data_IF_202883600869
#
_entry.id   IF_202883600869
#
_cell.length_a   1.000
_cell.length_b   1.000
_cell.length_c   1.000
_cell.angle_alpha   90.00
_cell.angle_beta   90.00
_cell.angle_gamma   90.00
#
_symmetry.space_group_name_H-M   'P 1'
#
loop_
_entity.id
_entity.type
_entity.pdbx_description
1 polymer ?
#
# COMPACT_ATOMS: atom_id res chain seq x y z
N UNK A 1 26.43 -15.76 57.59
CA UNK A 1 26.77 -16.43 56.25
C UNK A 1 26.26 -16.00 54.73
N UNK A 2 26.92 -16.03 54.16
CA UNK A 2 26.95 -15.26 52.68
C UNK A 2 25.77 -16.04 52.01
N UNK A 3 25.58 -15.49 50.88
CA UNK A 3 24.45 -16.24 50.17
C UNK A 3 25.48 -16.82 48.59
N UNK A 4 25.07 -18.38 48.56
CA UNK A 4 25.83 -18.78 47.42
C UNK A 4 25.51 -18.55 45.93
N UNK A 5 24.59 -17.31 46.02
CA UNK A 5 24.96 -16.96 44.12
C UNK A 5 25.31 -15.33 44.45
N UNK A 6 25.10 -14.32 45.28
CA UNK A 6 25.58 -12.82 45.43
C UNK A 6 26.67 -12.50 46.03
N UNK A 7 27.09 -13.80 47.26
CA UNK A 7 28.08 -13.24 48.05
C UNK A 7 27.70 -11.81 49.28
N UNK A 8 26.88 -11.48 49.22
CA UNK A 8 26.00 -10.84 50.23
C UNK A 8 25.56 -11.28 51.64
N UNK A 9 26.05 -10.76 52.50
CA UNK A 9 25.73 -11.60 54.34
C UNK A 9 24.20 -11.67 54.24
N UNK A 10 24.07 -12.59 54.94
CA UNK A 10 22.45 -13.23 54.75
C UNK A 10 22.46 -12.80 56.90
N UNK A 11 21.37 -12.08 56.84
CA UNK A 11 20.59 -11.76 58.47
C UNK A 11 20.10 -13.16 59.14
N UNK A 12 20.46 -12.95 60.19
CA UNK A 12 20.55 -14.17 61.07
C UNK A 12 18.86 -14.57 61.21
N UNK A 13 18.47 -15.52 60.75
CA UNK A 13 17.12 -16.03 60.95
C UNK A 13 16.61 -16.05 59.51
N UNK A 14 16.88 -15.23 58.50
CA UNK A 14 15.95 -14.95 57.55
C UNK A 14 16.53 -16.73 56.32
N UNK A 15 15.19 -17.13 55.83
CA UNK A 15 15.23 -17.98 54.59
C UNK A 15 15.62 -17.77 53.34
N UNK A 16 15.58 -16.15 53.29
CA UNK A 16 16.05 -15.90 51.40
C UNK A 16 16.72 -14.78 51.82
N UNK A 17 17.58 -14.59 50.81
CA UNK A 17 18.49 -13.51 50.38
C UNK A 17 17.73 -12.30 50.06
N UNK A 18 17.81 -11.26 51.15
CA UNK A 18 16.72 -9.64 51.00
C UNK A 18 17.93 -9.25 49.72
N UNK A 19 18.69 -9.46 48.66
CA UNK A 19 19.46 -8.92 47.94
C UNK A 19 19.00 -9.28 46.40
N UNK A 20 18.77 -10.68 46.48
CA UNK A 20 18.68 -11.59 45.48
C UNK A 20 17.85 -12.66 45.05
N UNK A 21 16.76 -12.65 46.09
CA UNK A 21 15.66 -13.34 46.60
C UNK A 21 16.08 -14.81 46.60
N UNK A 22 17.21 -15.43 46.52
CA UNK A 22 17.77 -16.69 46.23
C UNK A 22 17.74 -17.55 48.12
N UNK A 23 17.19 -18.74 48.08
CA UNK A 23 17.18 -19.15 49.04
C UNK A 23 18.04 -19.45 50.20
N UNK A 24 18.84 -19.22 51.48
CA UNK A 24 19.54 -19.39 52.52
C UNK A 24 19.67 -20.98 52.74
N UNK A 25 20.93 -21.48 51.67
CA UNK A 25 21.38 -22.49 52.03
C UNK A 25 21.89 -23.06 53.14
N UNK A 26 21.11 -23.55 54.25
CA UNK A 26 21.56 -23.96 55.83
C UNK A 26 22.07 -25.92 55.45
N UNK A 27 23.34 -25.89 55.05
CA UNK A 27 23.61 -27.28 54.40
C UNK A 27 24.68 -28.41 55.76
N UNK A 28 23.89 -29.29 56.23
CA UNK A 28 24.62 -30.84 55.95
C UNK A 28 23.82 -31.85 56.22
N UNK A 29 23.05 -32.69 54.45
CA UNK A 29 23.62 -34.11 54.04
C UNK A 29 22.84 -34.80 55.47
N UNK A 30 21.94 -34.97 55.26
CA UNK A 30 21.25 -36.16 56.08
C UNK A 30 20.49 -37.56 54.65
N UNK A 31 21.27 -38.56 54.27
CA UNK A 31 20.50 -39.56 53.21
C UNK A 31 20.72 -40.69 53.89
N UNK A 32 19.93 -41.35 54.74
CA UNK A 32 19.62 -42.16 55.83
C UNK A 32 19.63 -43.93 55.03
N UNK A 33 20.63 -43.34 53.86
CA UNK A 33 20.86 -44.86 52.99
C UNK A 33 22.02 -45.60 53.26
N UNK A 34 22.82 -44.90 53.83
CA UNK A 34 24.51 -45.21 54.01
C UNK A 34 25.03 -45.51 55.43
N UNK A 35 24.27 -45.48 56.79
CA UNK A 35 24.40 -45.90 58.16
C UNK A 35 23.91 -46.98 57.88
N UNK A 36 23.07 -47.92 57.42
CA UNK A 36 23.01 -49.39 57.00
C UNK A 36 23.96 -50.56 56.49
N UNK A 37 25.09 -50.08 55.94
CA UNK A 37 25.88 -50.55 55.04
C UNK A 37 26.78 -50.85 56.27
N UNK A 38 26.82 -49.37 56.81
CA UNK A 38 28.75 -49.36 57.78
C UNK A 38 28.57 -50.28 58.85
N UNK A 39 27.17 -50.68 59.78
CA UNK A 39 27.17 -51.12 60.61
C UNK A 39 27.56 -52.95 60.55
N UNK A 40 27.70 -53.00 59.38
CA UNK A 40 27.67 -54.63 59.22
C UNK A 40 29.54 -55.02 59.17
N UNK A 41 30.29 -53.65 59.19
CA UNK A 41 31.64 -53.61 58.48
C UNK A 41 32.99 -53.22 59.60
N UNK A 42 32.30 -53.09 61.13
CA UNK A 42 33.04 -52.46 62.28
C UNK A 42 32.60 -53.18 63.05
N UNK A 43 32.65 -54.99 63.48
CA UNK A 43 32.75 -55.23 64.43
C UNK A 43 33.98 -56.53 64.15
N UNK A 44 34.50 -56.15 65.16
CA UNK A 44 36.05 -57.28 65.49
C UNK A 44 36.93 -57.75 64.65
N UNK A 45 38.02 -56.79 64.80
CA UNK A 45 39.47 -57.42 64.55
C UNK A 45 39.88 -57.89 65.85
N UNK A 46 41.05 -58.86 65.29
CA UNK A 46 42.32 -59.25 65.77
C UNK A 46 42.02 -60.91 66.64
N UNK A 47 43.52 -61.56 65.99
CA UNK A 47 43.82 -62.11 66.67
C UNK A 47 43.51 -63.96 67.33
N UNK A 48 44.73 -64.37 66.47
CA UNK A 48 45.86 -64.56 66.27
C UNK A 48 46.15 -66.07 66.11
N UNK A 49 47.54 -66.60 65.14
CA UNK A 49 48.12 -67.72 65.00
C UNK A 49 47.93 -68.97 64.11
N UNK A 50 48.74 -68.67 62.68
CA UNK A 50 49.43 -69.81 61.95
C UNK A 50 49.96 -71.13 62.71
N UNK A 51 49.99 -72.24 61.95
CA UNK A 51 50.34 -72.75 61.27
C UNK A 51 50.21 -73.91 60.45
N UNK A 52 51.01 -74.43 58.90
CA UNK A 52 51.39 -74.98 58.30
C UNK A 52 50.78 -76.40 57.58
N UNK A 53 51.30 -76.69 55.99
CA UNK A 53 51.06 -77.71 55.23
C UNK A 53 50.60 -78.61 55.54
N UNK A 54 49.55 -79.90 55.07
CA UNK A 54 49.87 -80.80 54.67
C UNK A 54 48.68 -81.93 53.60
N UNK A 55 48.58 -82.46 52.73
CA UNK A 55 48.27 -83.18 51.91
C UNK A 55 48.03 -84.20 52.97
N UNK A 56 47.41 -85.60 52.77
CA UNK A 56 46.47 -85.83 51.47
C UNK A 56 44.80 -86.65 51.04
N UNK A 57 44.75 -86.66 50.20
CA UNK A 57 43.36 -87.03 48.96
C UNK A 57 42.89 -88.34 50.12
N UNK A 58 41.65 -89.29 49.78
CA UNK A 58 40.33 -88.83 48.84
C UNK A 58 39.16 -89.73 49.16
N UNK A 59 38.08 -88.58 48.61
CA UNK A 59 36.80 -89.51 47.99
C UNK A 59 35.34 -88.81 48.10
N UNK A 60 35.33 -89.09 46.86
CA UNK A 60 33.88 -89.16 45.93
C UNK A 60 32.56 -88.11 46.47
N UNK A 61 32.77 -87.43 45.06
CA UNK A 61 31.80 -86.89 44.08
C UNK A 61 30.21 -86.63 44.37
N UNK A 62 29.68 -85.59 44.58
CA UNK A 62 28.04 -84.84 44.19
C UNK A 62 28.68 -83.42 43.37
N UNK A 63 28.32 -83.44 42.02
CA UNK A 63 28.54 -82.24 41.30
C UNK A 63 27.18 -81.81 41.49
N UNK A 64 26.72 -80.93 42.58
CA UNK A 64 25.56 -79.72 42.43
C UNK A 64 26.06 -78.64 41.20
N UNK A 65 25.29 -79.07 39.83
CA UNK A 65 24.64 -77.75 39.13
C UNK A 65 24.08 -76.64 39.48
N UNK A 66 25.39 -75.62 39.74
CA UNK A 66 24.25 -74.21 39.73
C UNK A 66 23.43 -73.95 38.92
N UNK A 67 22.30 -73.50 38.85
CA UNK A 67 21.44 -73.55 38.32
C UNK A 67 21.51 -71.79 37.32
N UNK A 68 23.18 -72.19 36.60
CA UNK A 68 22.73 -70.56 36.04
C UNK A 68 21.34 -70.23 35.20
N UNK A 69 20.37 -70.60 35.54
CA UNK A 69 19.06 -70.46 34.93
C UNK A 69 18.46 -69.39 35.33
N UNK A 70 18.42 -69.21 37.10
CA UNK A 70 18.19 -67.84 37.56
C UNK A 70 18.98 -66.64 37.20
N UNK A 71 20.10 -66.89 37.53
CA UNK A 71 21.06 -65.98 36.44
C UNK A 71 20.87 -65.17 35.44
N UNK A 72 20.57 -66.28 34.57
CA UNK A 72 20.13 -65.51 32.71
C UNK A 72 18.73 -65.27 33.13
N UNK A 73 17.63 -65.71 33.66
CA UNK A 73 16.34 -64.96 33.91
C UNK A 73 16.39 -64.01 34.42
N UNK A 74 17.42 -63.06 35.31
CA UNK A 74 17.70 -61.91 36.69
C UNK A 74 18.16 -61.31 35.12
N UNK A 75 19.28 -61.24 34.84
CA UNK A 75 20.06 -60.94 33.66
C UNK A 75 18.81 -60.61 32.38
N UNK A 76 18.23 -61.82 31.61
CA UNK A 76 16.68 -61.23 30.57
C UNK A 76 15.80 -60.60 31.28
N UNK A 77 15.66 -60.25 32.39
CA UNK A 77 14.28 -59.09 32.87
C UNK A 77 14.97 -57.64 33.15
N UNK A 78 15.92 -57.68 33.61
CA UNK A 78 17.01 -56.14 33.44
C UNK A 78 17.16 -55.89 31.41
N UNK A 79 17.26 -56.65 30.79
CA UNK A 79 17.10 -56.18 29.66
C UNK A 79 16.53 -56.21 28.77
N UNK A 80 15.18 -56.52 29.33
CA UNK A 80 14.06 -56.18 28.76
C UNK A 80 13.52 -55.25 29.64
N UNK A 81 13.85 -55.03 30.98
CA UNK A 81 13.52 -53.34 31.46
C UNK A 81 13.90 -52.32 30.64
N UNK A 82 15.13 -52.78 30.48
CA UNK A 82 15.84 -51.71 30.18
C UNK A 82 15.92 -51.31 28.28
N UNK A 83 15.06 -52.64 27.69
CA UNK A 83 14.89 -52.36 26.24
C UNK A 83 13.10 -51.39 25.92
N UNK A 84 12.65 -51.52 27.45
CA UNK A 84 11.38 -50.95 27.89
C UNK A 84 11.49 -49.42 28.00
N UNK A 85 12.51 -49.12 28.94
CA UNK A 85 12.60 -48.36 29.14
C UNK A 85 13.12 -47.22 28.11
N UNK A 86 13.94 -48.10 27.39
CA UNK A 86 14.77 -47.12 26.21
C UNK A 86 13.29 -46.94 25.03
N UNK A 87 12.48 -47.80 24.77
CA UNK A 87 11.56 -47.69 24.13
C UNK A 87 10.45 -46.80 24.68
N UNK A 88 10.19 -46.77 26.15
CA UNK A 88 9.56 -45.51 25.99
C UNK A 88 10.03 -43.99 26.32
N UNK A 89 11.21 -43.97 26.60
CA UNK A 89 12.68 -42.70 26.58
C UNK A 89 11.95 -42.11 24.78
N UNK A 90 12.23 -43.09 24.32
CA UNK A 90 12.20 -43.13 22.68
C UNK A 90 10.88 -42.49 21.82
N UNK A 91 9.74 -42.95 22.79
CA UNK A 91 8.41 -42.32 22.52
C UNK A 91 8.31 -41.30 23.43
N UNK A 92 8.93 -40.83 24.51
CA UNK A 92 8.37 -39.39 24.98
C UNK A 92 8.97 -38.54 24.05
N UNK A 93 10.46 -38.62 23.81
CA UNK A 93 11.00 -38.13 22.57
C UNK A 93 10.94 -38.34 21.52
N UNK A 94 10.08 -38.72 21.01
CA UNK A 94 9.33 -38.79 19.88
C UNK A 94 8.15 -37.79 20.17
N UNK A 95 7.34 -38.12 20.64
CA UNK A 95 6.28 -37.23 21.29
C UNK A 95 6.79 -36.11 21.69
N UNK A 96 7.78 -35.31 22.54
CA UNK A 96 8.31 -34.11 22.72
C UNK A 96 8.60 -33.68 21.52
N UNK A 97 9.37 -34.14 20.47
CA UNK A 97 9.77 -33.76 19.39
C UNK A 97 8.91 -33.45 18.50
N UNK A 98 7.50 -33.70 18.66
CA UNK A 98 6.50 -34.07 17.15
C UNK A 98 5.07 -32.57 18.52
N UNK A 99 5.73 -32.10 19.79
CA UNK A 99 5.01 -31.29 20.30
C UNK A 99 5.47 -29.56 19.36
N UNK A 100 4.05 -28.85 19.33
CA UNK A 100 3.83 -27.79 19.18
C UNK A 100 4.93 -26.73 19.28
N UNK A 101 5.18 -26.17 20.60
CA UNK A 101 6.22 -25.90 21.32
C UNK A 101 7.45 -26.11 21.22
N UNK A 102 7.39 -27.21 21.03
CA UNK A 102 9.41 -27.20 20.40
C UNK A 102 9.37 -27.50 18.87
N UNK A 103 8.63 -27.67 18.24
CA UNK A 103 8.76 -27.47 16.81
C UNK A 103 8.67 -25.65 16.33
N UNK A 104 8.47 -24.76 17.47
CA UNK A 104 8.38 -23.10 17.39
C UNK A 104 10.11 -23.03 18.07
N UNK A 105 10.12 -23.91 19.12
CA UNK A 105 11.40 -23.33 19.52
C UNK A 105 12.60 -23.53 18.70
N UNK A 106 12.56 -25.00 18.17
CA UNK A 106 13.85 -25.70 17.19
C UNK A 106 13.05 -24.33 15.64
N UNK A 107 11.96 -24.07 15.40
CA UNK A 107 12.14 -23.01 14.43
C UNK A 107 13.12 -21.97 14.33
N UNK A 108 12.75 -21.45 15.85
CA UNK A 108 12.95 -19.89 16.17
C UNK A 108 14.62 -20.01 16.47
N UNK A 109 15.33 -21.07 16.68
CA UNK A 109 16.59 -21.23 17.22
C UNK A 109 17.80 -21.42 15.83
N UNK A 110 16.87 -22.12 14.96
CA UNK A 110 17.30 -22.09 13.51
C UNK A 110 17.11 -21.04 12.42
N UNK A 111 16.38 -20.13 13.08
CA UNK A 111 16.35 -18.40 12.34
C UNK A 111 17.41 -17.79 12.93
N UNK A 112 17.67 -17.66 14.34
CA UNK A 112 18.43 -17.13 14.66
C UNK A 112 20.09 -17.43 14.20
N UNK A 113 20.32 -19.11 13.82
CA UNK A 113 21.14 -19.38 12.95
C UNK A 113 21.52 -19.17 11.56
N UNK A 114 20.49 -18.61 11.04
CA UNK A 114 20.11 -18.34 9.49
C UNK A 114 19.65 -19.28 9.03
N UNK A 115 19.59 -20.81 9.12
CA UNK A 115 19.62 -21.42 8.85
C UNK A 115 17.82 -21.81 8.06
N UNK A 116 17.32 -20.93 7.27
CA UNK A 116 16.16 -20.61 6.87
C UNK A 116 15.55 -21.97 6.46
N UNK A 117 16.30 -22.93 5.89
CA UNK A 117 15.02 -24.40 5.39
C UNK A 117 14.98 -24.88 6.63
N UNK A 118 16.05 -25.28 7.56
CA UNK A 118 15.68 -25.88 8.56
C UNK A 118 14.22 -24.92 9.75
N UNK A 119 14.37 -23.80 9.56
CA UNK A 119 13.43 -22.95 10.61
C UNK A 119 12.41 -23.62 9.56
N UNK A 120 12.07 -22.97 8.20
CA UNK A 120 10.45 -23.73 7.53
C UNK A 120 9.97 -24.92 7.90
N UNK A 121 11.42 -25.94 7.85
CA UNK A 121 10.68 -27.19 8.18
C UNK A 121 10.20 -27.28 9.39
N UNK A 122 10.49 -26.18 10.24
CA UNK A 122 9.86 -27.07 11.47
C UNK A 122 8.80 -25.96 12.00
N UNK A 123 8.62 -24.86 11.71
CA UNK A 123 7.82 -24.30 11.01
C UNK A 123 5.95 -24.80 10.51
N UNK A 124 6.45 -25.46 9.07
CA UNK A 124 5.68 -26.37 8.84
C UNK A 124 5.01 -27.73 9.61
N UNK A 125 6.12 -28.04 10.27
CA UNK A 125 5.53 -29.31 11.29
C UNK A 125 4.32 -28.70 12.39
N UNK A 126 4.81 -27.68 13.14
CA UNK A 126 4.25 -26.64 14.17
C UNK A 126 2.59 -26.07 12.88
N UNK A 127 2.41 -25.81 12.04
CA UNK A 127 1.71 -25.27 11.53
C UNK A 127 0.95 -26.11 10.93
N UNK A 128 1.18 -27.84 10.37
CA UNK A 128 0.61 -29.33 10.41
C UNK A 128 0.22 -29.67 11.97
N UNK A 129 0.43 -28.96 12.90
CA UNK A 129 -0.31 -29.60 14.45
C UNK A 129 -0.99 -27.94 15.22
N UNK A 130 -1.10 -27.06 14.46
CA UNK A 130 -1.84 -25.94 14.58
C UNK A 130 -1.69 -25.22 13.19
N UNK A 131 -3.13 -25.16 12.44
CA UNK A 131 -3.51 -25.05 11.29
C UNK A 131 -3.42 -23.33 11.20
N UNK A 132 -4.46 -22.94 12.59
CA UNK A 132 -5.09 -21.37 12.53
C UNK A 132 -3.92 -20.18 13.13
N UNK A 133 -2.23 -20.99 13.30
CA UNK A 133 -1.73 -20.03 13.47
C UNK A 133 -0.92 -18.85 13.01
N UNK A 134 -1.49 -17.72 13.36
CA UNK A 134 -0.97 -16.52 12.47
C UNK A 134 0.53 -16.06 12.64
N UNK A 135 1.10 -16.83 13.85
CA UNK A 135 2.47 -16.07 14.08
C UNK A 135 3.51 -16.92 13.33
N UNK A 136 2.94 -17.79 13.23
CA UNK A 136 4.18 -18.72 12.66
C UNK A 136 3.57 -18.79 11.23
N UNK A 137 3.00 -18.66 10.55
CA UNK A 137 2.93 -18.01 8.74
C UNK A 137 3.29 -16.44 8.69
N UNK A 138 3.41 -16.02 9.76
CA UNK A 138 4.32 -14.42 9.44
C UNK A 138 5.15 -14.86 9.62
N UNK A 139 6.17 -15.70 10.20
CA UNK A 139 7.42 -15.81 10.50
C UNK A 139 7.49 -16.75 9.73
N UNK A 140 7.00 -17.69 8.67
CA UNK A 140 7.37 -18.15 7.63
C UNK A 140 7.51 -17.13 6.06
N UNK A 141 6.28 -15.86 6.59
CA UNK A 141 6.32 -15.18 4.94
C UNK A 141 7.42 -14.15 4.90
N UNK A 142 7.70 -13.91 6.55
CA UNK A 142 9.01 -13.11 6.55
C UNK A 142 10.38 -13.66 6.11
N UNK A 143 10.36 -14.84 6.55
CA UNK A 143 11.56 -15.54 5.60
C UNK A 143 11.24 -15.91 4.26
N UNK A 144 10.57 -16.15 3.74
CA UNK A 144 9.99 -15.82 2.03
C UNK A 144 10.81 -14.37 1.44
N UNK A 145 10.05 -13.87 2.40
CA UNK A 145 10.26 -12.30 1.90
C UNK A 145 12.01 -11.86 1.92
N UNK A 146 12.10 -12.12 3.20
CA UNK A 146 13.94 -11.98 3.30
C UNK A 146 14.60 -12.86 2.02
N UNK A 147 13.93 -13.79 1.56
CA UNK A 147 15.01 -15.01 0.60
C UNK A 147 14.09 -13.82 -0.71
N UNK A 148 13.48 -13.17 -1.11
CA UNK A 148 12.44 -12.04 -2.21
C UNK A 148 11.86 -13.66 -2.89
N UNK A 149 11.52 -14.24 -2.38
CA UNK A 149 10.47 -15.58 -2.37
C UNK A 149 8.93 -14.91 -2.67
N UNK A 150 8.74 -13.76 -3.06
CA UNK A 150 7.85 -13.01 -3.06
C UNK A 150 6.37 -14.17 -3.16
N UNK A 151 6.25 -14.83 -3.99
CA UNK A 151 5.35 -15.52 -4.61
C UNK A 151 4.94 -16.48 -3.04
N UNK A 152 5.57 -16.88 -2.42
CA UNK A 152 5.30 -17.93 -1.33
C UNK A 152 5.47 -17.20 -0.22
N UNK A 153 5.81 -15.82 -0.02
CA UNK A 153 5.00 -14.70 1.03
C UNK A 153 4.23 -14.30 0.74
N UNK A 154 3.86 -13.93 -0.62
CA UNK A 154 2.14 -13.57 -0.87
C UNK A 154 0.77 -14.23 -0.44
N UNK A 155 1.17 -15.28 -0.71
CA UNK A 155 0.71 -16.76 0.17
C UNK A 155 0.27 -16.76 1.36
N UNK A 156 1.27 -17.02 1.77
CA UNK A 156 0.97 -16.60 3.50
C UNK A 156 0.56 -15.49 4.26
N UNK A 157 0.89 -14.51 3.67
CA UNK A 157 -0.11 -13.16 3.48
C UNK A 157 -1.41 -13.02 3.35
N UNK A 158 -1.85 -13.67 2.41
CA UNK A 158 -3.36 -13.76 1.61
C UNK A 158 -3.82 -14.69 3.17
N UNK A 159 -3.24 -15.83 3.41
CA UNK A 159 -4.23 -17.08 4.04
C UNK A 159 -3.61 -16.18 5.39
N UNK A 160 -3.24 -15.15 6.48
CA UNK A 160 -3.32 -14.39 7.05
C UNK A 160 -4.40 -13.49 7.02
N UNK A 161 -4.29 -13.19 5.96
CA UNK A 161 -6.19 -12.07 6.33
C UNK A 161 -7.07 -12.90 5.97
N UNK A 162 -6.82 -14.49 5.43
CA UNK A 162 -8.60 -15.34 5.35
C UNK A 162 -8.52 -15.71 7.36
N UNK A 163 -7.63 -15.41 7.88
CA UNK A 163 -7.45 -16.00 9.33
C UNK A 163 -8.47 -14.86 10.11
N UNK A 164 -7.36 -13.54 10.03
CA UNK A 164 -7.55 -12.33 10.42
C UNK A 164 -7.68 -10.92 9.25
N UNK A 165 -8.96 -10.72 8.85
CA UNK A 165 -9.05 -10.14 7.98
C UNK A 165 -8.67 -8.74 8.35
N UNK A 166 -8.06 -8.11 9.82
CA UNK A 166 -7.96 -6.55 10.04
C UNK A 166 -6.32 -6.63 10.58
N UNK A 167 -5.27 -7.56 9.68
CA UNK A 167 -4.41 -7.57 10.39
C UNK A 167 -3.64 -6.85 9.72
N UNK A 168 -3.23 -5.73 9.91
CA UNK A 168 -2.39 -4.86 9.54
C UNK A 168 -1.08 -5.10 9.15
N UNK A 169 -0.28 -5.52 9.73
CA UNK A 169 1.20 -5.60 9.36
C UNK A 169 1.18 -6.62 8.01
N UNK A 170 0.24 -7.45 7.92
CA UNK A 170 -0.07 -8.78 6.52
C UNK A 170 0.07 -7.71 5.49
N UNK A 171 -1.08 -6.26 5.60
CA UNK A 171 -1.67 -5.73 4.58
C UNK A 171 -0.31 -4.96 4.37
N UNK A 172 0.92 -4.14 5.39
CA UNK A 172 2.01 -3.38 4.85
C UNK A 172 3.37 -4.48 4.65
N UNK A 173 3.24 -5.48 4.43
CA UNK A 173 3.81 -6.39 3.98
C UNK A 173 3.43 -7.38 1.60
N UNK A 174 2.23 -7.24 1.86
CA UNK A 174 1.33 -7.04 0.93
C UNK A 174 1.82 -5.96 -0.04
N UNK A 175 1.59 -4.85 0.75
CA UNK A 175 1.58 -3.67 -0.02
C UNK A 175 2.91 -3.21 -0.40
N UNK A 176 3.97 -4.00 0.68
CA UNK A 176 5.14 -3.70 0.17
C UNK A 176 5.88 -4.48 -0.69
N UNK A 177 5.59 -5.56 -0.93
CA UNK A 177 5.76 -6.64 -1.85
C UNK A 177 5.33 -6.01 -3.61
N UNK A 178 3.85 -5.34 -3.13
CA UNK A 178 3.58 -5.43 -4.59
C UNK A 178 3.79 -3.83 -5.37
N UNK A 179 4.40 -2.88 -4.30
CA UNK A 179 4.99 -1.01 -4.52
C UNK A 179 6.36 -2.17 -4.86
N UNK A 180 7.10 -2.97 -4.46
CA UNK A 180 8.40 -3.05 -5.13
C UNK A 180 8.52 -3.75 -6.12
N UNK A 181 7.31 -4.48 -6.56
CA UNK A 181 6.62 -5.09 -7.81
C UNK A 181 6.47 -4.04 -9.08
N UNK A 182 5.53 -2.50 -8.69
CA UNK A 182 4.73 -1.84 -9.33
C UNK A 182 3.70 -2.29 -9.49
N UNK A 183 3.15 -2.96 -9.02
CA UNK A 183 1.75 -3.90 -9.44
C UNK A 183 0.88 -3.04 -8.74
N UNK A 184 0.14 -1.95 -8.86
CA UNK A 184 -0.81 -0.64 -7.90
C UNK A 184 -1.77 -1.45 -8.06
N UNK A 185 -2.40 -2.14 -9.44
CA UNK A 185 -3.48 -2.19 -9.28
C UNK A 185 -3.69 -3.40 -8.23
N UNK A 186 -3.22 -4.50 -7.96
CA UNK A 186 -3.17 -5.77 -7.30
C UNK A 186 -3.66 -4.69 -5.56
N UNK A 187 -2.66 -3.47 -5.09
CA UNK A 187 -2.51 -3.09 -3.71
C UNK A 187 -3.89 -2.69 -3.90
N UNK A 188 -4.72 -1.91 -4.98
CA UNK A 188 -5.77 -1.00 -4.75
C UNK A 188 -7.05 -2.30 -4.73
N UNK A 189 -6.81 -3.34 -5.38
CA UNK A 189 -7.86 -4.61 -5.15
C UNK A 189 -7.58 -5.08 -3.20
N UNK A 190 -6.69 -5.02 -2.66
CA UNK A 190 -6.88 -5.54 -1.50
C UNK A 190 -7.40 -4.41 -0.68
N UNK A 191 -7.82 -3.19 -1.13
CA UNK A 191 -8.74 -2.61 -0.78
C UNK A 191 -10.35 -2.60 -0.25
N UNK A 192 -10.79 -3.68 -1.48
CA UNK A 192 -12.58 -4.02 -2.06
C UNK A 192 -13.25 -3.97 -0.86
N UNK A 193 -12.70 -5.20 0.55
CA UNK A 193 -13.30 -5.57 1.54
C UNK A 193 -12.82 -5.19 2.96
N UNK A 194 -12.29 -4.11 2.94
CA UNK A 194 -11.48 -3.79 4.22
C UNK A 194 -12.70 -2.33 4.40
N UNK A 195 -12.72 -2.23 5.52
CA UNK A 195 -13.71 -1.92 6.29
C UNK A 195 -12.61 -0.76 7.49
N UNK A 196 -12.18 -1.33 8.20
CA UNK A 196 -10.82 -0.67 8.82
C UNK A 196 -10.08 0.77 8.85
N UNK A 197 -10.21 1.40 9.45
CA UNK A 197 -9.95 2.93 9.10
C UNK A 197 -8.37 3.04 8.67
N UNK A 198 -7.79 2.09 9.95
CA UNK A 198 -6.49 2.04 10.10
C UNK A 198 -5.42 1.28 9.31
N UNK A 199 -6.44 0.08 8.55
CA UNK A 199 -5.93 -0.45 7.12
C UNK A 199 -6.17 0.45 6.03
N UNK A 200 -7.60 1.27 5.83
CA UNK A 200 -7.21 1.53 5.06
C UNK A 200 -6.74 3.34 4.43
N UNK A 201 -5.64 3.41 5.74
CA UNK A 201 -5.07 4.37 5.62
C UNK A 201 -3.60 3.89 5.15
N UNK A 202 -3.53 2.50 4.81
CA UNK A 202 -2.18 2.14 4.42
C UNK A 202 -2.82 2.46 2.68
N UNK A 203 -3.60 2.67 2.39
CA UNK A 203 -4.09 2.78 0.48
C UNK A 203 -3.65 4.46 0.34
N UNK A 204 -3.67 5.46 1.23
CA UNK A 204 -3.82 6.69 0.70
C UNK A 204 -3.10 7.10 -0.25
N UNK A 205 -1.62 6.55 -0.51
CA UNK A 205 0.01 7.11 -1.31
C UNK A 205 -0.48 6.41 -2.72
N UNK A 206 -1.17 5.44 -3.03
CA UNK A 206 -1.90 4.85 -3.98
C UNK A 206 -2.80 5.49 -4.51
N UNK A 207 -3.78 6.10 -4.26
CA UNK A 207 -4.96 6.66 -4.66
C UNK A 207 -4.69 7.86 -5.31
N UNK A 208 -5.39 8.14 -6.36
CA UNK A 208 -5.60 9.46 -6.99
C UNK A 208 -6.70 10.05 -7.35
N UNK A 209 -7.18 11.29 -7.11
CA UNK A 209 -8.42 11.59 -6.96
C UNK A 209 -8.57 12.40 -7.92
N UNK A 210 -9.44 12.42 -9.01
CA UNK A 210 -10.27 13.06 -10.44
C UNK A 210 -9.58 14.01 -10.74
N UNK A 211 -9.13 14.42 -11.64
CA UNK A 211 -9.08 16.20 -11.77
C UNK A 211 -10.61 16.87 -12.22
N UNK A 212 -10.39 17.96 -11.44
CA UNK A 212 -11.97 18.93 -11.95
C UNK A 212 -11.69 19.94 -13.43
N UNK A 213 -12.68 19.70 -14.08
CA UNK A 213 -12.32 20.66 -15.23
C UNK A 213 -13.52 21.59 -15.50
N UNK A 214 -13.36 23.18 -15.52
CA UNK A 214 -13.99 24.21 -15.45
C UNK A 214 -13.78 24.65 -16.78
N UNK A 215 -14.44 25.80 -17.27
CA UNK A 215 -16.05 25.07 -16.86
C UNK A 215 -16.71 24.33 -17.83
N UNK A 216 -17.82 23.04 -17.11
CA UNK A 216 -18.53 22.12 -17.74
C UNK A 216 -19.05 22.00 -18.97
N UNK A 217 -18.57 20.82 -19.12
CA UNK A 217 -18.90 20.63 -20.99
C UNK A 217 -19.72 21.58 -21.28
N UNK A 218 -20.28 21.68 -22.67
CA UNK A 218 -22.05 22.56 -23.18
C UNK A 218 -21.20 23.49 -24.61
N UNK A 219 -22.62 24.29 -24.60
CA UNK A 219 -22.85 25.41 -25.76
C UNK A 219 -22.01 26.35 -25.30
N UNK A 220 -21.08 26.87 -25.79
CA UNK A 220 -20.90 28.19 -26.42
C UNK A 220 -21.03 29.35 -27.12
N UNK A 221 -20.91 30.57 -27.55
CA UNK A 221 -21.10 31.29 -28.25
C UNK A 221 -19.70 32.09 -28.38
N UNK A 222 -19.02 32.09 -27.01
CA UNK A 222 -17.61 32.86 -27.14
C UNK A 222 -16.35 31.95 -26.90
N UNK A 223 -15.24 32.41 -26.61
CA UNK A 223 -14.07 31.69 -26.19
C UNK A 223 -14.10 31.08 -25.18
N UNK A 224 -13.67 29.83 -24.96
CA UNK A 224 -13.77 29.02 -23.81
C UNK A 224 -12.31 29.02 -23.12
N UNK A 225 -11.98 29.53 -22.13
CA UNK A 225 -10.54 28.45 -21.80
C UNK A 225 -10.96 27.83 -20.39
N UNK A 226 -10.29 26.48 -20.79
CA UNK A 226 -10.83 25.47 -20.18
C UNK A 226 -9.39 25.54 -18.87
N UNK A 227 -9.83 25.20 -17.51
CA UNK A 227 -9.12 25.32 -16.46
C UNK A 227 -8.82 23.68 -16.00
N UNK A 228 -7.97 23.17 -15.89
CA UNK A 228 -8.14 21.73 -15.25
C UNK A 228 -7.24 22.05 -14.19
N UNK A 229 -7.83 21.41 -12.73
CA UNK A 229 -6.97 21.35 -11.57
C UNK A 229 -7.31 20.27 -10.85
N UNK A 230 -6.33 19.44 -10.12
CA UNK A 230 -6.07 18.58 -9.06
C UNK A 230 -6.29 19.02 -7.40
N UNK A 231 -6.94 18.47 -6.62
CA UNK A 231 -7.49 18.75 -5.39
C UNK A 231 -6.07 18.30 -4.72
N UNK A 232 -5.41 17.39 -4.85
CA UNK A 232 -4.17 16.89 -4.25
C UNK A 232 -3.06 16.99 -4.68
N UNK A 233 -3.16 18.11 -5.97
CA UNK A 233 -1.72 18.77 -6.40
C UNK A 233 -1.13 17.85 -7.21
N UNK A 234 -1.59 16.68 -8.10
CA UNK A 234 -0.81 15.87 -9.23
C UNK A 234 -0.76 16.72 -10.20
N UNK A 235 0.10 16.01 -10.98
CA UNK A 235 0.37 16.09 -12.46
C UNK A 235 -1.13 15.63 -12.55
N UNK A 236 -1.20 16.69 -13.97
CA UNK A 236 -2.51 16.38 -14.68
C UNK A 236 -2.27 16.20 -16.38
N UNK A 237 -2.61 15.51 -16.65
CA UNK A 237 -2.32 14.50 -17.99
C UNK A 237 -3.68 14.98 -18.82
N UNK A 238 -4.13 15.27 -20.39
CA UNK A 238 -5.51 15.71 -21.27
C UNK A 238 -4.85 15.16 -22.60
N UNK A 239 -6.42 14.74 -23.16
CA UNK A 239 -6.17 14.64 -24.99
C UNK A 239 -7.73 15.77 -25.24
N UNK A 240 -7.09 15.99 -26.31
CA UNK A 240 -8.50 16.39 -27.17
C UNK A 240 -8.95 15.24 -28.19
N UNK A 241 -8.45 14.22 -28.57
CA UNK A 241 -8.81 13.13 -29.90
C UNK A 241 -9.84 12.38 -29.43
N UNK A 242 -10.31 12.34 -28.23
CA UNK A 242 -11.22 11.20 -27.15
C UNK A 242 -10.64 10.11 -26.67
N UNK A 243 -9.15 9.97 -26.94
CA UNK A 243 -8.03 9.04 -26.09
C UNK A 243 -8.62 9.39 -24.76
N UNK A 244 -8.21 8.00 -24.00
CA UNK A 244 -7.40 8.12 -22.41
C UNK A 244 -6.54 8.79 -22.63
N UNK A 245 -5.98 9.77 -22.03
CA UNK A 245 -4.82 10.05 -21.46
C UNK A 245 -3.45 9.25 -20.95
N UNK A 246 -2.96 8.76 -21.25
CA UNK A 246 -1.54 8.15 -20.46
C UNK A 246 -0.09 8.65 -20.52
N UNK A 247 0.72 7.86 -20.27
CA UNK A 247 2.23 8.59 -19.92
C UNK A 247 2.70 8.37 -22.07
N UNK A 248 1.98 7.94 -23.00
CA UNK A 248 2.63 7.97 -24.04
C UNK A 248 1.53 9.01 -24.67
N UNK A 249 0.33 9.20 -25.28
CA UNK A 249 -0.39 9.54 -25.68
C UNK A 249 -0.94 11.28 -25.05
N UNK A 250 -0.61 11.82 -23.40
CA UNK A 250 -0.91 12.68 -22.48
C UNK A 250 -0.15 13.95 -22.69
N UNK A 251 -0.93 14.93 -22.61
CA UNK A 251 -0.67 15.85 -22.73
C UNK A 251 -0.15 16.77 -21.65
N UNK A 252 0.79 16.72 -21.11
CA UNK A 252 0.98 17.47 -19.43
C UNK A 252 -0.29 19.26 -19.41
N UNK A 253 -0.98 19.49 -18.70
CA UNK A 253 -2.05 20.36 -18.62
C UNK A 253 -0.76 21.66 -18.32
N UNK A 254 -1.40 22.67 -19.24
CA UNK A 254 -0.47 23.78 -19.33
C UNK A 254 -1.01 24.61 -18.23
N UNK A 255 -0.08 25.95 -17.61
CA UNK A 255 0.00 26.96 -16.23
C UNK A 255 -1.65 27.52 -16.73
N UNK A 256 -1.66 28.22 -17.99
CA UNK A 256 -2.46 28.95 -19.29
C UNK A 256 -3.81 28.65 -19.16
N UNK A 257 -4.09 27.38 -19.30
CA UNK A 257 -5.51 26.21 -19.29
C UNK A 257 -5.05 26.16 -21.26
N UNK A 258 -6.74 25.62 -21.24
CA UNK A 258 -6.45 24.99 -22.74
C UNK A 258 -7.88 26.06 -23.41
N UNK A 259 -7.12 26.53 -24.37
CA UNK A 259 -7.90 27.53 -25.35
C UNK A 259 -8.68 26.77 -26.28
N UNK A 260 -10.27 27.24 -26.04
CA UNK A 260 -10.67 27.11 -27.31
C UNK A 260 -11.72 28.24 -28.40
N UNK A 261 -10.79 28.39 -29.31
CA UNK A 261 -11.09 29.85 -30.06
C UNK A 261 -11.32 29.75 -31.03
N UNK A 262 -12.24 28.52 -31.51
CA UNK A 262 -12.75 28.17 -33.43
C UNK A 262 -13.63 27.20 -32.70
N UNK A 263 -14.59 27.45 -33.87
CA UNK A 263 -16.11 26.84 -34.11
C UNK A 263 -15.77 25.46 -34.23
N UNK A 264 -16.43 24.57 -33.30
CA UNK A 264 -16.07 23.20 -33.74
C UNK A 264 -16.85 22.40 -32.19
N UNK A 265 -16.64 20.80 -32.08
CA UNK A 265 -16.66 20.17 -31.26
C UNK A 265 -15.40 19.63 -30.78
N UNK A 266 -14.84 19.65 -29.53
CA UNK A 266 -14.06 19.52 -28.69
C UNK A 266 -14.58 18.61 -27.38
N UNK A 267 -13.82 17.26 -27.53
CA UNK A 267 -13.64 16.27 -26.04
C UNK A 267 -12.43 16.51 -25.19
N UNK A 268 -12.73 16.49 -23.89
CA UNK A 268 -11.68 16.83 -23.37
C UNK A 268 -10.91 15.63 -22.50
N UNK A 269 -10.18 14.75 -22.74
CA UNK A 269 -10.54 13.62 -21.68
C UNK A 269 -9.35 13.91 -20.60
N UNK A 270 -9.27 14.17 -19.51
CA UNK A 270 -8.18 14.59 -18.13
C UNK A 270 -7.85 13.14 -17.16
N UNK A 271 -6.76 13.00 -16.93
CA UNK A 271 -6.54 12.37 -15.74
C UNK A 271 -5.22 12.91 -15.14
N UNK A 272 -5.53 12.72 -13.15
CA UNK A 272 -4.65 13.25 -12.25
C UNK A 272 -3.35 11.97 -12.63
N UNK A 273 -1.72 12.08 -11.96
CA UNK A 273 -0.99 11.20 -11.85
C UNK A 273 -0.31 11.25 -10.72
N UNK A 274 -0.20 10.23 -10.35
CA UNK A 274 0.88 10.72 -8.79
C UNK A 274 2.32 9.94 -9.15
N UNK A 275 3.21 10.68 -8.57
CA UNK A 275 4.47 10.49 -7.75
C UNK A 275 4.91 9.20 -8.69
N UNK A 276 3.70 7.90 -8.20
CA UNK A 276 4.11 6.41 -8.21
C UNK A 276 3.93 6.10 -10.23
N UNK A 277 3.52 7.25 -10.91
CA UNK A 277 2.70 6.68 -11.89
C UNK A 277 1.23 6.11 -11.60
N UNK A 278 0.99 6.04 -11.11
CA UNK A 278 -0.44 5.60 -10.75
C UNK A 278 -1.64 6.82 -11.54
N UNK A 279 -2.44 6.58 -11.77
CA UNK A 279 -3.74 7.69 -12.82
C UNK A 279 -5.06 7.08 -11.83
N UNK A 280 -5.84 8.44 -11.84
CA UNK A 280 -6.80 8.25 -11.54
C UNK A 280 -8.46 7.83 -12.55
N UNK A 281 -9.12 7.39 -12.34
CA UNK A 281 -10.42 7.24 -13.13
C UNK A 281 -10.03 8.76 -13.96
N UNK A 282 -10.90 8.46 -15.31
CA UNK A 282 -10.86 9.46 -16.78
C UNK A 282 -11.76 10.29 -16.04
N UNK A 283 -11.86 12.10 -16.52
CA UNK A 283 -13.05 12.95 -16.55
C UNK A 283 -12.86 13.05 -18.21
N UNK A 284 -14.40 12.98 -18.66
CA UNK A 284 -14.20 13.38 -19.91
C UNK A 284 -15.81 14.68 -20.07
N UNK A 285 -15.34 15.31 -20.53
CA UNK A 285 -16.44 16.92 -21.22
C UNK A 285 -16.32 17.14 -22.38
N UNK A 286 -17.34 17.42 -22.93
CA UNK A 286 -17.37 17.86 -24.71
C UNK A 286 -17.97 19.50 -24.31
N UNK A 287 -17.22 20.16 -25.56
CA UNK A 287 -17.38 21.42 -25.75
C UNK A 287 -17.83 21.42 -27.57
N UNK A 288 -19.06 22.30 -27.50
CA UNK A 288 -19.36 22.62 -28.78
C UNK A 288 -19.62 24.29 -28.68
N UNK A 289 -18.39 24.50 -29.73
CA UNK A 289 -18.23 26.17 -30.02
C UNK A 289 -19.17 26.34 -31.14
N UNK A 290 -19.81 27.74 -31.00
CA UNK A 290 -20.46 28.32 -32.04
C UNK A 290 -20.88 29.66 -31.81
N UNK A 291 -19.83 30.13 -32.76
CA UNK A 291 -19.57 31.79 -32.60
C UNK A 291 -20.90 32.61 -33.20
N UNK A 292 -21.61 33.52 -32.83
CA UNK A 292 -22.47 34.34 -33.14
C UNK A 292 -21.82 35.50 -34.50
N UNK A 293 -22.71 35.51 -35.72
CA UNK A 293 -22.31 36.88 -36.15
C UNK A 293 -22.75 38.05 -34.80
N UNK A 294 -22.00 39.54 -35.08
CA UNK A 294 -22.59 40.64 -34.72
C UNK A 294 -24.27 41.05 -35.08
N UNK A 295 -24.74 41.99 -34.10
CA UNK A 295 -26.05 41.96 -34.36
C UNK A 295 -26.17 43.30 -35.79
N UNK A 296 -26.95 43.84 -35.94
CA UNK A 296 -27.20 45.01 -37.03
C UNK A 296 -26.76 45.98 -36.13
N UNK A 297 -25.95 46.81 -36.94
CA UNK A 297 -25.48 48.04 -36.66
C UNK A 297 -26.36 48.86 -36.58
N UNK A 298 -26.76 49.89 -35.75
CA UNK A 298 -28.15 50.75 -35.36
C UNK A 298 -27.71 51.83 -35.72
N UNK A 299 -28.30 52.71 -36.42
CA UNK A 299 -28.16 54.11 -37.11
C UNK A 299 -29.38 54.89 -36.78
N UNK A 300 -28.73 56.25 -35.95
CA UNK A 300 -29.39 56.91 -35.77
C UNK A 300 -29.27 58.52 -36.16
N UNK A 301 -30.10 59.74 -36.95
CA UNK A 301 -31.09 59.24 -37.38
C UNK A 301 -31.74 58.01 -38.94
N UNK A 302 -32.47 57.27 -38.38
CA UNK A 302 -32.22 56.44 -39.71
C UNK A 302 -33.14 57.30 -40.84
N UNK A 303 -32.21 57.88 -41.52
CA UNK A 303 -32.35 58.23 -42.65
C UNK A 303 -33.12 59.54 -42.20
N UNK A 304 -33.70 60.15 -43.88
CA UNK A 304 -34.37 61.30 -44.42
C UNK A 304 -33.75 62.22 -45.13
N UNK A 305 -34.88 62.97 -45.36
CA UNK A 305 -34.42 64.31 -45.98
C UNK A 305 -34.01 65.97 -45.30
N UNK A 306 -32.93 66.56 -45.10
CA UNK A 306 -32.35 67.51 -44.16
C UNK A 306 -32.39 68.75 -45.01
N UNK A 307 -32.78 69.74 -44.35
CA UNK A 307 -32.28 70.93 -44.69
C UNK A 307 -30.89 71.94 -43.71
N UNK A 308 -30.74 70.91 -42.91
CA UNK A 308 -29.46 71.74 -42.01
C UNK A 308 -28.57 70.75 -41.64
N UNK A 309 -27.48 70.89 -41.57
CA UNK A 309 -26.59 69.94 -41.38
C UNK A 309 -26.65 68.69 -40.43
N UNK A 310 -26.80 68.28 -40.11
CA UNK A 310 -27.10 66.65 -39.47
C UNK A 310 -26.03 65.57 -39.29
N UNK A 311 -25.98 65.36 -37.97
CA UNK A 311 -25.03 63.76 -37.56
C UNK A 311 -25.55 62.96 -37.28
N UNK A 312 -24.96 62.12 -37.86
CA UNK A 312 -25.27 60.14 -38.03
C UNK A 312 -24.37 59.70 -36.74
N UNK A 313 -24.80 58.93 -35.89
CA UNK A 313 -24.45 57.99 -34.99
C UNK A 313 -24.89 56.72 -35.28
N UNK A 314 -23.87 55.48 -34.71
CA UNK A 314 -24.07 54.25 -35.10
C UNK A 314 -23.86 53.82 -33.79
N UNK A 315 -24.37 52.80 -33.30
CA UNK A 315 -24.61 52.01 -32.42
C UNK A 315 -24.09 50.91 -32.56
N UNK A 316 -23.55 50.06 -31.52
CA UNK A 316 -23.41 48.86 -31.69
C UNK A 316 -22.99 48.15 -30.70
N UNK A 317 -23.31 46.80 -30.18
CA UNK A 317 -22.70 45.82 -29.24
C UNK A 317 -21.07 46.06 -28.92
N UNK A 318 -20.42 45.53 -27.88
CA UNK A 318 -19.70 45.66 -26.99
C UNK A 318 -18.21 44.87 -28.02
N UNK A 319 -16.94 44.75 -28.51
CA UNK A 319 -15.90 44.56 -28.78
C UNK A 319 -16.11 44.10 -30.54
N UNK A 320 -17.16 45.51 -31.32
CA UNK A 320 -16.89 45.24 -32.17
C UNK A 320 -16.73 46.85 -32.93
N UNK A 321 -15.94 46.26 -34.17
CA UNK A 321 -15.49 47.54 -34.95
C UNK A 321 -16.43 47.61 -36.36
N UNK A 322 -16.94 48.93 -36.54
CA UNK A 322 -17.57 49.57 -37.41
C UNK A 322 -17.26 49.89 -38.14
N UNK A 323 -17.69 49.68 -39.65
CA UNK A 323 -17.24 49.88 -40.90
C UNK A 323 -18.51 50.28 -41.87
N UNK A 324 -18.23 51.57 -42.84
CA UNK A 324 -18.87 52.14 -43.69
C UNK A 324 -18.49 52.93 -44.50
N UNK A 325 -19.62 52.96 -45.84
CA UNK A 325 -19.64 53.66 -47.13
C UNK A 325 -20.69 54.86 -47.35
N UNK A 326 -20.60 55.59 -48.19
CA UNK A 326 -22.13 56.64 -48.78
C UNK A 326 -22.51 56.30 -50.01
N UNK A 327 -21.38 55.54 -50.99
CA UNK A 327 -21.73 55.25 -52.28
C UNK A 327 -22.28 54.14 -52.85
N UNK A 328 -23.43 53.78 -51.65
CA UNK A 328 -24.28 52.73 -51.71
C UNK A 328 -22.96 50.84 -51.77
N UNK A 329 -22.07 51.17 -52.12
CA UNK A 329 -21.05 50.20 -51.92
C UNK A 329 -20.93 49.03 -51.07
N UNK A 330 -20.69 47.92 -51.01
CA UNK A 330 -20.45 47.10 -49.57
C UNK A 330 -19.27 47.42 -48.52
N UNK A 331 -19.41 47.78 -47.90
CA UNK A 331 -18.32 48.05 -46.74
C UNK A 331 -17.64 46.24 -46.29
N UNK A 332 -16.21 47.02 -46.58
CA UNK A 332 -15.21 45.63 -46.16
C UNK A 332 -14.54 46.19 -45.02
N UNK A 333 -13.48 45.60 -44.63
CA UNK A 333 -12.71 45.88 -43.84
C UNK A 333 -11.44 46.52 -43.98
N UNK A 334 -11.50 47.30 -45.28
CA UNK A 334 -10.49 47.97 -45.65
C UNK A 334 -11.29 49.34 -45.60
N UNK A 335 -12.44 49.70 -45.59
CA UNK A 335 -13.62 50.42 -45.74
C UNK A 335 -13.25 51.62 -44.34
N UNK A 336 -14.13 52.75 -44.68
CA UNK A 336 -13.66 54.06 -43.71
C UNK A 336 -14.60 53.28 -41.77
N UNK A 337 -13.32 53.42 -40.65
CA UNK A 337 -13.78 53.09 -39.51
C UNK A 337 -14.48 54.20 -39.14
N UNK A 338 -15.82 53.32 -38.16
CA UNK A 338 -16.43 54.93 -37.25
C UNK A 338 -15.82 55.24 -36.12
N UNK A 339 -15.33 56.18 -35.67
CA UNK A 339 -14.48 56.40 -34.78
C UNK A 339 -15.49 57.30 -34.02
N UNK A 340 -16.37 58.76 -34.37
CA UNK A 340 -16.61 59.49 -34.12
C UNK A 340 -18.35 59.86 -35.25
N UNK A 341 -19.17 60.76 -34.73
CA UNK A 341 -20.39 60.75 -35.63
C UNK A 341 -20.43 61.18 -36.80
N UNK A 342 -20.76 60.55 -37.80
CA UNK A 342 -20.85 60.96 -39.16
C UNK A 342 -21.47 62.22 -39.60
N UNK A 343 -20.68 63.42 -40.42
CA UNK A 343 -22.05 64.55 -40.88
C UNK A 343 -22.38 64.01 -42.10
N UNK A 344 -23.48 64.34 -42.27
CA UNK A 344 -23.68 63.75 -43.74
C UNK A 344 -23.83 64.54 -44.85
N UNK A 345 -23.45 64.22 -45.97
CA UNK A 345 -22.56 64.97 -46.77
C UNK A 345 -24.14 65.46 -47.88
N UNK A 346 -23.61 66.47 -48.56
CA UNK A 346 -24.33 67.21 -49.45
C UNK A 346 -24.35 66.36 -50.34
N UNK A 347 -26.18 66.03 -50.94
CA UNK A 347 -26.40 65.44 -51.66
C UNK A 347 -27.20 63.98 -51.19
N UNK A 348 -27.32 63.44 -52.13
CA UNK A 348 -28.39 62.22 -51.87
C UNK A 348 -27.39 60.67 -52.25
N UNK A 349 -27.18 60.63 -50.42
CA UNK A 349 -26.55 59.28 -50.17
C UNK A 349 -27.12 58.08 -49.54
N UNK A 350 -26.24 57.08 -49.75
CA UNK A 350 -26.69 55.52 -49.02
C UNK A 350 -25.51 55.19 -48.47
N UNK A 351 -25.98 55.31 -46.69
CA UNK A 351 -24.88 55.30 -45.68
C UNK A 351 -25.07 53.44 -46.03
N UNK A 352 -23.81 52.60 -45.95
CA UNK A 352 -23.97 51.44 -46.12
C UNK A 352 -23.37 51.21 -44.54
N UNK A 353 -23.43 50.21 -43.49
CA UNK A 353 -22.28 49.79 -42.51
C UNK A 353 -22.92 48.26 -42.26
N UNK A 354 -21.50 48.02 -41.94
CA UNK A 354 -21.28 46.87 -41.28
C UNK A 354 -20.25 46.87 -40.17
N UNK A 355 -20.79 45.80 -38.80
CA UNK A 355 -20.05 45.87 -38.07
C UNK A 355 -19.04 44.15 -38.01
N UNK A 356 -18.05 44.45 -37.48
CA UNK A 356 -16.75 43.02 -37.24
C UNK A 356 -16.63 42.51 -36.15
N UNK A 357 -16.72 41.74 -34.90
CA UNK A 357 -16.28 41.07 -34.15
C UNK A 357 -14.65 41.13 -34.27
N UNK A 358 -14.04 41.80 -33.09
CA UNK A 358 -12.68 41.80 -32.75
C UNK A 358 -12.11 40.43 -32.51
N UNK A 359 -12.71 39.65 -31.77
CA UNK A 359 -12.09 38.41 -31.17
C UNK A 359 -12.32 37.39 -32.65
N UNK A 360 -13.73 37.63 -32.93
CA UNK A 360 -14.34 36.21 -34.39
C UNK A 360 -13.79 36.17 -35.26
N UNK A 361 -14.00 37.48 -35.85
CA UNK A 361 -14.23 38.62 -36.69
C UNK A 361 -15.24 37.80 -37.62
N UNK A 362 -16.28 37.40 -36.96
CA UNK A 362 -17.54 37.26 -37.72
C UNK A 362 -18.35 38.61 -37.87
N UNK A 363 -18.92 38.84 -39.62
CA UNK A 363 -19.42 40.14 -39.81
C UNK A 363 -20.83 40.26 -39.77
N UNK A 364 -21.13 40.96 -39.13
CA UNK A 364 -23.13 41.39 -39.22
C UNK A 364 -23.37 41.40 -40.67
N UNK A 365 -24.90 41.25 -40.68
CA UNK A 365 -25.45 41.62 -42.06
C UNK A 365 -25.21 43.41 -42.27
N UNK A 366 -25.38 43.98 -43.49
CA UNK A 366 -25.11 45.15 -43.87
C UNK A 366 -26.39 46.22 -43.50
N UNK A 367 -26.41 47.19 -42.70
CA UNK A 367 -27.51 47.63 -42.57
C UNK A 367 -27.39 48.98 -43.85
N UNK A 368 -28.21 49.13 -44.46
CA UNK A 368 -28.29 50.33 -45.41
C UNK A 368 -29.63 51.51 -45.23
N UNK A 369 -29.09 52.41 -45.49
CA UNK A 369 -30.44 53.75 -45.15
C UNK A 369 -30.02 55.03 -46.04
N UNK A 370 -30.70 55.59 -46.67
CA UNK A 370 -30.62 56.71 -47.60
C UNK A 370 -30.71 58.14 -46.78
N UNK A 371 -30.13 58.71 -46.83
CA UNK A 371 -29.67 60.01 -46.49
C UNK A 371 -29.66 61.58 -47.51
N UNK A 372 -30.89 62.22 -47.73
CA UNK A 372 -30.23 63.71 -48.68
C UNK A 372 -29.82 65.07 -47.62
N UNK A 373 -29.40 65.44 -48.02
CA UNK A 373 -29.19 66.44 -47.25
C UNK A 373 -28.91 67.79 -48.44
N UNK A 374 -30.18 68.93 -48.59
CA UNK A 374 -30.08 70.19 -49.61
C UNK A 374 -30.14 71.25 -49.15
N UNK A 375 -28.93 72.06 -48.42
CA UNK A 375 -29.67 73.01 -47.48
C UNK A 375 -29.76 74.26 -47.95
#
# INVERSE_FOLDING_TARGET
MKCAKCGAELKKGCLYCSVCGHEAQIVSDYNVLEDDYLRSLLKDGEGEKNPQEKEPEPKKTKKKKKSHLALIVCCCLIITGAAVGIAVKLYIDNKNANSYDYQIEMAEKELVDRNYENALRYYKTALALQPDDIKVREAMAEIYTSQKEYDSALVLYMEILQLDKNNKEAYQHLISIYDERGDYESILSLKEDVTDEEVLALFDAYEVGEPIISPLGGQYDDYVTIVIYSIAGNDIYYTMDGTVPDKENGIPYPQWGISLNRTGNFEINAVCCNEKGIYSDVVSEEYQIQFKKPDLPSVSPDGGLFSEETTVTIAQQKDCMIYYTWDSTDPTTESAIYTEPLVVPEGDYVLSVMAVNNKTGLVSDIYRVNFGYHP
#
